data_IF_603180219071
#
_entry.id   IF_603180219071
#
_cell.length_a   1.000
_cell.length_b   1.000
_cell.length_c   1.000
_cell.angle_alpha   90.00
_cell.angle_beta   90.00
_cell.angle_gamma   90.00
#
_symmetry.space_group_name_H-M   'P 1'
#
loop_
_entity.id
_entity.type
_entity.pdbx_description
1 polymer ?
#
# COMPACT_ATOMS: atom_id res chain seq x y z
N UNK A 1 -11.54 -15.45 -25.31
CA UNK A 1 -12.39 -15.94 -23.86
C UNK A 1 -11.98 -14.77 -22.68
N UNK A 2 -13.02 -13.88 -22.30
CA UNK A 2 -12.22 -13.16 -20.92
C UNK A 2 -11.94 -13.48 -19.86
N UNK A 3 -11.30 -12.96 -18.73
CA UNK A 3 -10.67 -13.99 -17.46
C UNK A 3 -11.95 -14.50 -16.63
N UNK A 4 -12.90 -14.13 -16.46
CA UNK A 4 -14.12 -14.38 -15.79
C UNK A 4 -14.51 -15.40 -16.46
N UNK A 5 -14.13 -16.22 -17.60
CA UNK A 5 -14.75 -17.28 -18.36
C UNK A 5 -14.52 -18.37 -18.14
N UNK A 6 -12.70 -18.45 -17.88
CA UNK A 6 -11.72 -19.61 -17.73
C UNK A 6 -12.21 -19.38 -16.14
N UNK A 7 -12.38 -18.53 -14.95
CA UNK A 7 -12.75 -18.96 -14.10
C UNK A 7 -13.32 -20.00 -13.55
N UNK A 8 -14.97 -19.44 -14.05
CA UNK A 8 -16.15 -20.71 -14.18
C UNK A 8 -15.97 -22.25 -14.46
N UNK A 9 -14.99 -22.20 -16.06
CA UNK A 9 -14.50 -23.65 -16.59
C UNK A 9 -13.77 -24.08 -15.32
N UNK A 10 -12.70 -23.22 -14.64
CA UNK A 10 -11.90 -24.09 -14.30
C UNK A 10 -12.73 -24.71 -12.64
N UNK A 11 -13.56 -24.20 -12.29
CA UNK A 11 -14.76 -24.20 -10.89
C UNK A 11 -15.18 -25.61 -11.69
N UNK A 12 -15.94 -25.89 -12.67
CA UNK A 12 -16.59 -26.56 -13.36
C UNK A 12 -15.82 -28.30 -12.82
N UNK A 13 -14.90 -27.94 -13.62
CA UNK A 13 -13.72 -29.19 -13.93
C UNK A 13 -13.28 -29.86 -12.69
N UNK A 14 -13.02 -28.76 -11.72
CA UNK A 14 -12.59 -29.45 -10.61
C UNK A 14 -13.82 -30.24 -9.86
N UNK A 15 -15.05 -29.45 -9.67
CA UNK A 15 -16.41 -30.33 -9.86
C UNK A 15 -16.78 -31.47 -10.24
N UNK A 16 -16.43 -31.50 -11.66
CA UNK A 16 -16.81 -33.34 -12.29
C UNK A 16 -15.63 -33.73 -12.11
N UNK A 17 -13.85 -33.81 -11.38
CA UNK A 17 -13.32 -34.29 -11.15
C UNK A 17 -13.63 -35.25 -9.39
N UNK A 18 -13.95 -34.04 -8.73
CA UNK A 18 -14.35 -34.40 -7.44
C UNK A 18 -15.34 -35.64 -7.51
N UNK A 19 -16.14 -35.32 -8.82
CA UNK A 19 -17.60 -36.58 -8.75
C UNK A 19 -17.08 -37.72 -9.21
N UNK A 20 -16.74 -37.84 -10.07
CA UNK A 20 -16.11 -38.77 -11.27
C UNK A 20 -14.57 -39.19 -10.70
N UNK A 21 -13.56 -38.17 -11.37
CA UNK A 21 -12.02 -38.79 -10.99
C UNK A 21 -12.13 -39.27 -12.83
N UNK A 22 -12.50 -38.93 -13.25
CA UNK A 22 -12.48 -39.50 -15.05
C UNK A 22 -11.17 -38.74 -15.65
N UNK A 23 -10.67 -39.42 -16.48
CA UNK A 23 -9.05 -38.60 -17.02
C UNK A 23 -9.86 -37.65 -18.58
N UNK A 24 -10.77 -37.96 -18.79
CA UNK A 24 -11.43 -36.87 -19.68
C UNK A 24 -11.24 -35.35 -18.67
N UNK A 25 -11.97 -35.15 -17.88
CA UNK A 25 -12.12 -34.19 -16.88
C UNK A 25 -10.41 -33.61 -16.84
N UNK A 26 -9.63 -34.21 -16.18
CA UNK A 26 -8.28 -33.99 -15.92
C UNK A 26 -7.62 -33.08 -17.47
N UNK A 27 -7.67 -33.80 -18.59
CA UNK A 27 -7.36 -33.41 -19.60
C UNK A 27 -7.92 -31.44 -19.50
N UNK A 28 -9.41 -31.75 -19.65
CA UNK A 28 -10.11 -30.52 -19.94
C UNK A 28 -9.62 -29.03 -18.76
N UNK A 29 -9.14 -29.84 -17.71
CA UNK A 29 -8.77 -28.88 -16.54
C UNK A 29 -7.47 -28.21 -16.90
N UNK A 30 -6.58 -29.29 -17.48
CA UNK A 30 -4.97 -28.65 -18.08
C UNK A 30 -4.77 -28.31 -19.09
N UNK A 31 -6.33 -28.50 -19.79
CA UNK A 31 -6.24 -27.43 -21.37
C UNK A 31 -6.62 -26.23 -20.89
N UNK A 32 -7.89 -26.03 -19.97
CA UNK A 32 -8.18 -24.97 -19.75
C UNK A 32 -7.59 -24.59 -18.48
N UNK A 33 -6.69 -24.65 -18.25
CA UNK A 33 -5.43 -24.10 -17.25
C UNK A 33 -4.34 -23.66 -17.79
N UNK A 34 -3.99 -24.11 -18.99
CA UNK A 34 -2.96 -23.77 -20.13
C UNK A 34 -3.69 -22.40 -20.36
N UNK A 35 -4.81 -22.77 -21.17
CA UNK A 35 -5.35 -21.64 -22.14
C UNK A 35 -5.75 -20.21 -21.11
N UNK A 36 -5.80 -20.24 -20.10
CA UNK A 36 -6.03 -19.15 -19.28
C UNK A 36 -4.29 -18.83 -18.26
N UNK A 37 -3.18 -19.41 -18.61
CA UNK A 37 -1.74 -18.84 -18.84
C UNK A 37 -1.52 -19.72 -17.52
N UNK A 38 -1.88 -20.65 -16.69
CA UNK A 38 -1.48 -20.97 -15.53
C UNK A 38 -0.87 -22.26 -15.66
N UNK A 39 0.72 -21.98 -15.94
CA UNK A 39 0.98 -23.12 -16.38
C UNK A 39 1.75 -24.19 -15.41
N UNK A 40 1.77 -23.90 -14.44
CA UNK A 40 2.39 -24.71 -13.40
C UNK A 40 1.02 -25.88 -12.87
N UNK A 41 0.26 -24.76 -12.86
CA UNK A 41 -1.39 -25.82 -12.60
C UNK A 41 -1.49 -26.87 -13.55
N UNK A 42 -1.29 -26.11 -14.69
CA UNK A 42 -2.06 -27.34 -16.38
C UNK A 42 -0.74 -28.37 -15.97
N UNK A 43 0.62 -28.21 -16.17
CA UNK A 43 1.53 -28.76 -15.69
C UNK A 43 1.34 -30.13 -14.49
N UNK A 44 0.92 -29.80 -13.17
CA UNK A 44 0.91 -30.53 -12.56
C UNK A 44 -0.68 -31.71 -12.68
N UNK A 45 -1.68 -31.06 -13.10
CA UNK A 45 -2.92 -31.31 -13.74
C UNK A 45 -2.88 -32.49 -14.79
N UNK A 46 -1.66 -32.32 -15.73
CA UNK A 46 -0.95 -33.29 -16.99
C UNK A 46 -0.90 -34.65 -15.94
N UNK A 47 0.45 -33.94 -14.77
CA UNK A 47 0.63 -35.42 -14.33
C UNK A 47 -0.49 -36.37 -13.87
N UNK A 48 -0.98 -36.03 -12.99
CA UNK A 48 -2.62 -35.85 -12.50
C UNK A 48 -3.27 -37.32 -13.77
N UNK A 49 -3.73 -36.76 -14.98
CA UNK A 49 -3.93 -37.31 -15.97
C UNK A 49 -2.98 -38.41 -16.18
N UNK A 50 -1.56 -37.96 -16.41
CA UNK A 50 -0.84 -39.26 -16.84
C UNK A 50 -0.55 -40.46 -15.94
N UNK A 51 -1.15 -40.63 -14.55
CA UNK A 51 -1.17 -41.51 -13.61
C UNK A 51 -2.09 -42.41 -14.09
N UNK A 52 -3.52 -42.23 -14.89
CA UNK A 52 -4.56 -43.35 -15.20
C UNK A 52 -3.72 -43.89 -16.09
N UNK A 53 -4.13 -45.62 -15.69
CA UNK A 53 -4.07 -46.38 -16.25
C UNK A 53 -4.32 -46.43 -17.73
N UNK A 54 -5.33 -45.60 -18.43
CA UNK A 54 -5.81 -45.44 -19.44
C UNK A 54 -5.85 -43.92 -19.95
N UNK A 55 -5.13 -43.47 -19.83
CA UNK A 55 -5.56 -41.43 -19.61
C UNK A 55 -6.02 -41.20 -21.17
N UNK A 56 -6.52 -39.85 -20.92
CA UNK A 56 -7.22 -39.11 -21.61
C UNK A 56 -6.92 -38.12 -22.55
N UNK A 57 -6.66 -37.58 -23.36
CA UNK A 57 -6.92 -38.17 -24.85
C UNK A 57 -5.97 -39.19 -25.00
N UNK A 58 -4.88 -39.04 -24.85
CA UNK A 58 -3.35 -40.28 -24.94
C UNK A 58 -2.12 -40.11 -24.17
N UNK A 59 -1.53 -40.85 -23.30
CA UNK A 59 -0.03 -40.55 -23.09
C UNK A 59 0.67 -39.97 -23.93
N UNK A 60 0.60 -40.36 -25.05
CA UNK A 60 1.62 -39.13 -26.04
C UNK A 60 1.08 -37.81 -26.31
N UNK A 61 0.06 -37.50 -26.59
CA UNK A 61 -0.77 -36.04 -26.53
C UNK A 61 -0.77 -35.32 -24.98
N UNK A 62 -0.47 -35.77 -23.98
CA UNK A 62 -0.84 -35.47 -23.19
C UNK A 62 0.94 -34.84 -22.51
N UNK A 63 1.81 -35.93 -23.10
CA UNK A 63 3.47 -35.73 -23.12
C UNK A 63 3.84 -34.42 -24.33
N UNK A 64 3.07 -34.58 -25.24
CA UNK A 64 3.15 -33.50 -26.24
C UNK A 64 2.27 -32.10 -25.35
N UNK A 65 1.51 -32.22 -24.78
CA UNK A 65 1.12 -31.39 -24.32
C UNK A 65 2.22 -30.51 -23.00
N UNK A 66 2.14 -31.52 -22.38
CA UNK A 66 3.73 -31.23 -21.08
C UNK A 66 4.66 -30.63 -21.84
N UNK A 67 5.58 -31.20 -22.70
CA UNK A 67 6.30 -30.36 -23.40
C UNK A 67 6.46 -29.22 -24.27
N UNK A 68 5.42 -28.69 -24.52
CA UNK A 68 4.38 -27.48 -25.34
C UNK A 68 4.77 -26.52 -23.83
N UNK A 69 4.17 -26.55 -22.83
CA UNK A 69 4.16 -26.16 -21.83
C UNK A 69 5.34 -26.53 -21.07
N UNK A 70 6.54 -26.85 -21.60
CA UNK A 70 7.84 -26.95 -20.62
C UNK A 70 8.66 -25.68 -21.59
N UNK A 71 8.13 -25.82 -22.73
CA UNK A 71 9.09 -25.47 -23.99
C UNK A 71 8.36 -23.83 -24.38
N UNK A 72 7.41 -23.67 -24.35
CA UNK A 72 7.36 -22.32 -23.96
C UNK A 72 7.79 -22.11 -22.74
N UNK A 73 8.90 -20.98 -22.45
CA UNK A 73 9.42 -20.94 -21.25
C UNK A 73 8.22 -19.97 -20.41
N UNK A 74 8.12 -20.50 -19.30
CA UNK A 74 6.89 -19.67 -18.21
C UNK A 74 7.27 -18.17 -18.46
N UNK A 75 5.86 -17.68 -19.36
CA UNK A 75 6.28 -15.96 -19.97
C UNK A 75 6.81 -15.58 -19.09
N UNK A 76 8.56 -15.33 -19.83
CA UNK A 76 9.49 -14.78 -18.23
C UNK A 76 9.00 -13.69 -18.04
N UNK A 77 8.77 -13.21 -16.92
CA UNK A 77 8.49 -11.83 -16.62
C UNK A 77 9.72 -11.32 -16.86
N UNK A 78 10.05 -10.80 -17.86
CA UNK A 78 10.76 -9.69 -18.41
C UNK A 78 11.10 -9.04 -16.70
N UNK A 79 12.48 -9.06 -15.26
CA UNK A 79 11.91 -8.45 -14.79
C UNK A 79 12.09 -6.76 -14.80
N UNK A 80 12.85 -6.70 -16.31
CA UNK A 80 12.99 -4.96 -16.35
C UNK A 80 11.31 -4.61 -17.13
N UNK A 81 10.72 -5.78 -17.53
CA UNK A 81 9.15 -5.32 -18.21
C UNK A 81 7.87 -4.82 -16.91
N UNK A 82 7.81 -3.58 -16.39
CA UNK A 82 7.01 -3.41 -15.61
C UNK A 82 5.89 -4.05 -15.45
N UNK A 83 5.19 -4.29 -14.32
CA UNK A 83 3.61 -4.77 -14.44
C UNK A 83 3.01 -3.79 -13.38
N UNK A 84 1.64 -3.96 -13.93
CA UNK A 84 0.83 -3.16 -13.15
C UNK A 84 0.79 -3.37 -11.78
N UNK A 85 0.75 -2.79 -10.67
CA UNK A 85 0.56 -3.43 -9.48
C UNK A 85 -0.54 -3.21 -8.91
N UNK A 86 -1.42 -1.77 -9.25
CA UNK A 86 -2.57 -1.55 -8.71
C UNK A 86 -3.08 -0.36 -9.97
N UNK A 87 -4.56 -0.27 -9.88
CA UNK A 87 -5.29 -0.17 -11.16
C UNK A 87 -6.66 0.66 -10.46
N UNK A 88 -6.85 1.72 -10.95
CA UNK A 88 -8.49 2.84 -10.35
C UNK A 88 -8.95 3.17 -11.43
N UNK A 89 -9.93 3.67 -11.60
CA UNK A 89 -10.77 4.63 -12.64
C UNK A 89 -11.23 5.59 -11.96
N UNK A 90 -11.33 6.89 -12.53
CA UNK A 90 -11.70 7.65 -12.03
C UNK A 90 -12.04 9.15 -13.18
N UNK A 91 -12.76 10.20 -12.87
CA UNK A 91 -12.22 11.24 -13.53
C UNK A 91 -10.99 12.53 -13.35
N UNK A 92 -9.92 12.45 -13.80
CA UNK A 92 -9.04 13.16 -13.62
C UNK A 92 -8.50 14.56 -14.11
N UNK A 93 -8.74 15.04 -15.17
CA UNK A 93 -8.90 15.91 -15.88
C UNK A 93 -10.34 16.49 -16.18
N UNK A 94 -11.57 16.15 -15.03
CA UNK A 94 -12.61 16.71 -14.89
C UNK A 94 -13.58 17.15 -16.24
N UNK A 95 -13.19 16.04 -17.57
CA UNK A 95 -13.83 16.17 -18.47
C UNK A 95 -15.33 15.51 -18.68
N UNK A 96 -15.52 15.05 -17.79
CA UNK A 96 -16.73 13.81 -17.17
C UNK A 96 -16.40 12.47 -18.08
N UNK A 97 -15.50 12.14 -18.23
CA UNK A 97 -15.10 10.76 -18.97
C UNK A 97 -13.36 10.16 -18.28
N UNK A 98 -14.07 8.86 -17.55
CA UNK A 98 -13.24 8.63 -16.39
C UNK A 98 -11.82 8.03 -17.54
N UNK A 99 -10.64 7.96 -16.66
CA UNK A 99 -9.73 7.61 -17.58
C UNK A 99 -9.09 6.83 -16.43
N UNK A 100 -7.93 5.86 -16.66
CA UNK A 100 -7.24 4.72 -16.44
C UNK A 100 -5.87 5.52 -15.53
N UNK A 101 -5.95 4.85 -14.49
CA UNK A 101 -5.15 5.47 -13.49
C UNK A 101 -4.29 3.89 -12.59
N UNK A 102 -2.75 4.09 -13.27
CA UNK A 102 -2.40 2.61 -13.08
C UNK A 102 -0.85 2.92 -12.10
N UNK A 103 -0.40 2.09 -10.94
CA UNK A 103 0.79 2.08 -10.91
C UNK A 103 1.49 1.05 -10.78
N UNK A 104 2.79 1.26 -11.91
CA UNK A 104 3.52 0.14 -12.90
C UNK A 104 4.89 0.20 -12.00
N UNK A 105 5.27 -1.14 -11.95
CA UNK A 105 6.75 -1.16 -11.45
C UNK A 105 7.31 -2.47 -11.61
N UNK A 106 8.20 -3.03 -11.30
CA UNK A 106 9.32 -4.20 -11.45
C UNK A 106 9.17 -4.50 -10.24
N UNK A 107 8.97 -5.97 -10.25
CA UNK A 107 9.25 -7.22 -9.01
C UNK A 107 10.43 -7.11 -8.89
N UNK A 108 10.87 -7.23 -7.66
CA UNK A 108 12.00 -8.53 -7.21
C UNK A 108 12.51 -9.60 -6.96
N UNK A 109 12.56 -10.10 -7.55
CA UNK A 109 13.04 -11.21 -7.99
C UNK A 109 12.76 -11.88 -5.92
N UNK A 110 11.97 -13.04 -5.61
CA UNK A 110 11.42 -13.63 -4.34
C UNK A 110 11.64 -12.60 -3.43
N UNK A 111 10.90 -12.00 -3.70
CA UNK A 111 10.94 -10.65 -3.02
C UNK A 111 9.34 -9.80 -2.94
N UNK A 112 8.90 -9.17 -1.86
CA UNK A 112 7.66 -8.77 -2.33
C UNK A 112 7.64 -6.82 -2.44
N UNK A 113 9.35 -6.61 -2.20
CA UNK A 113 9.29 -4.94 -2.51
C UNK A 113 9.25 -5.13 -4.36
N UNK A 114 9.23 -3.96 -4.21
CA UNK A 114 8.81 -3.41 -5.70
C UNK A 114 9.86 -2.05 -6.10
N UNK A 115 10.64 -2.01 -7.20
CA UNK A 115 11.08 -0.87 -7.92
C UNK A 115 10.54 -0.51 -8.77
N UNK A 116 11.13 0.75 -9.01
CA UNK A 116 10.98 2.01 -10.46
C UNK A 116 9.21 2.05 -10.38
N UNK A 117 8.52 2.16 -9.27
CA UNK A 117 6.87 2.84 -9.08
C UNK A 117 6.97 3.67 -9.79
N UNK A 118 6.17 3.74 -10.86
CA UNK A 118 5.84 4.99 -11.70
C UNK A 118 3.94 4.98 -11.83
N UNK A 119 3.88 6.21 -12.24
CA UNK A 119 2.06 6.67 -11.75
C UNK A 119 1.96 6.83 -13.36
N UNK A 120 0.70 6.26 -13.86
CA UNK A 120 0.34 6.17 -15.34
C UNK A 120 -0.99 6.66 -15.29
N UNK A 121 -1.23 7.62 -16.14
CA UNK A 121 -2.37 8.08 -16.28
C UNK A 121 -3.09 8.39 -17.60
N UNK A 122 -4.07 7.07 -18.25
CA UNK A 122 -4.43 7.21 -19.48
C UNK A 122 -5.17 7.90 -19.92
N UNK A 123 -5.60 8.88 -20.44
CA UNK A 123 -6.82 9.70 -20.39
C UNK A 123 -7.96 9.26 -21.21
N UNK A 124 -9.41 9.13 -21.12
CA UNK A 124 -10.05 8.15 -21.37
C UNK A 124 -11.04 8.84 -23.14
N UNK A 125 -10.54 10.04 -22.90
CA UNK A 125 -10.91 10.33 -24.43
C UNK A 125 -9.98 10.60 -25.49
N UNK A 126 -8.80 10.75 -25.05
CA UNK A 126 -7.65 10.66 -26.02
C UNK A 126 -6.61 9.50 -25.95
N UNK A 127 -7.07 8.47 -25.29
CA UNK A 127 -6.30 7.54 -24.97
C UNK A 127 -4.73 7.76 -24.62
N UNK A 128 -4.39 9.71 -24.68
CA UNK A 128 -3.16 9.70 -24.49
C UNK A 128 -2.78 9.20 -22.61
N UNK A 129 -1.49 9.08 -23.30
CA UNK A 129 -0.47 8.33 -21.41
C UNK A 129 0.28 9.76 -20.94
N UNK A 130 0.11 9.72 -19.74
CA UNK A 130 1.05 10.60 -19.05
C UNK A 130 1.60 9.64 -17.76
N UNK A 131 3.20 9.95 -17.76
CA UNK A 131 3.99 8.94 -16.55
C UNK A 131 4.65 9.73 -15.86
N UNK A 132 4.36 9.87 -14.81
CA UNK A 132 4.85 10.43 -13.83
C UNK A 132 6.08 9.44 -13.05
N UNK A 133 7.27 10.43 -12.76
CA UNK A 133 8.17 9.33 -11.89
C UNK A 133 8.17 10.13 -10.49
N UNK A 134 8.15 8.92 -9.30
CA UNK A 134 8.10 9.32 -8.08
C UNK A 134 9.69 9.32 -7.51
N UNK A 135 9.53 10.56 -6.47
CA UNK A 135 11.67 10.74 -6.57
C UNK A 135 11.57 9.75 -5.18
N UNK A 136 10.88 9.26 -4.71
CA UNK A 136 11.23 8.06 -3.89
C UNK A 136 10.53 6.68 -4.43
N UNK A 137 10.76 5.75 -5.42
CA UNK A 137 9.89 4.96 -6.44
C UNK A 137 9.96 3.36 -5.95
N UNK A 138 10.62 3.01 -4.61
CA UNK A 138 11.02 2.22 -4.56
C UNK A 138 10.29 1.10 -2.79
N UNK A 139 9.87 0.02 -2.30
CA UNK A 139 9.41 -0.13 -1.27
C UNK A 139 7.98 -1.11 -0.89
N UNK A 140 7.39 -1.38 -0.52
CA UNK A 140 6.30 -2.42 -0.28
C UNK A 140 4.62 -1.94 -0.97
N UNK A 141 3.40 -2.93 -0.56
CA UNK A 141 2.55 -2.33 -1.04
C UNK A 141 2.17 -1.23 -1.18
N UNK A 142 2.71 -0.57 -2.44
CA UNK A 142 2.14 -0.08 -3.33
C UNK A 142 0.53 0.44 -3.24
N UNK A 143 -0.40 1.54 -2.94
CA UNK A 143 -1.84 1.86 -3.36
C UNK A 143 -1.79 2.91 -3.81
N UNK A 144 -2.94 2.87 -4.32
CA UNK A 144 -3.73 3.98 -5.61
C UNK A 144 -5.01 4.63 -5.12
N UNK A 145 -5.55 5.46 -4.33
CA UNK A 145 -6.89 6.02 -4.50
C UNK A 145 -6.93 7.06 -5.54
N UNK A 146 -8.07 6.98 -5.45
CA UNK A 146 -9.06 8.29 -6.29
C UNK A 146 -10.28 9.01 -5.37
N UNK A 147 -10.01 10.40 -5.41
CA UNK A 147 -11.41 11.29 -4.21
C UNK A 147 -10.68 12.37 -4.96
N UNK A 148 -11.63 13.37 -4.88
CA UNK A 148 -11.30 15.28 -4.48
C UNK A 148 -10.99 15.35 -2.85
N UNK A 149 -9.93 16.00 -2.87
CA UNK A 149 -8.93 16.54 -1.99
C UNK A 149 -8.81 18.01 -2.19
N UNK A 150 -9.40 18.59 -3.40
CA UNK A 150 -9.14 19.79 -3.57
C UNK A 150 -10.13 21.09 -3.58
N UNK A 151 -11.05 19.74 -3.67
CA UNK A 151 -12.73 20.74 -3.70
C UNK A 151 -13.23 21.08 -4.99
N UNK A 152 -12.47 20.44 -5.93
CA UNK A 152 -13.14 20.80 -7.68
C UNK A 152 -14.19 19.66 -8.16
N UNK A 153 -13.98 18.80 -7.17
CA UNK A 153 -15.31 17.69 -8.11
C UNK A 153 -14.50 16.43 -8.54
N UNK A 154 -13.64 16.92 -9.03
CA UNK A 154 -12.89 16.03 -10.15
C UNK A 154 -12.11 15.08 -8.96
N UNK A 155 -11.20 13.83 -9.59
CA UNK A 155 -10.64 13.09 -8.65
C UNK A 155 -9.41 13.14 -8.65
N UNK A 156 -8.45 13.09 -7.51
CA UNK A 156 -7.53 13.63 -7.12
C UNK A 156 -6.72 11.88 -6.40
N UNK A 157 -5.15 11.93 -7.08
CA UNK A 157 -4.96 10.88 -7.09
C UNK A 157 -3.50 10.82 -5.92
N UNK A 158 -4.42 9.79 -4.89
CA UNK A 158 -2.94 9.54 -3.50
C UNK A 158 -2.27 8.39 -4.04
N UNK A 159 -1.36 8.15 -3.73
CA UNK A 159 -0.63 6.83 -3.68
C UNK A 159 0.39 6.80 -2.67
N UNK A 160 0.28 5.86 -1.75
CA UNK A 160 1.11 5.74 -1.26
C UNK A 160 2.37 4.38 -0.75
N UNK A 161 3.47 4.33 -0.55
CA UNK A 161 4.50 2.97 -0.56
C UNK A 161 5.04 2.87 0.78
N UNK A 162 4.94 1.73 1.31
CA UNK A 162 5.71 1.65 2.50
C UNK A 162 7.28 1.16 2.28
N UNK A 163 8.05 2.36 3.38
CA UNK A 163 9.44 1.77 3.14
C UNK A 163 10.29 0.84 3.74
N UNK A 164 9.72 0.03 4.37
CA UNK A 164 9.68 -1.71 5.03
C UNK A 164 10.97 -1.32 6.34
N UNK A 165 11.06 0.00 6.69
CA UNK A 165 11.97 0.33 8.00
C UNK A 165 10.91 -0.09 8.82
N UNK A 166 11.85 -0.04 10.25
CA UNK A 166 11.28 -0.20 11.77
C UNK A 166 10.68 0.66 11.93
N UNK A 167 10.99 1.83 11.37
CA UNK A 167 9.80 2.94 11.50
C UNK A 167 8.55 3.14 11.19
N UNK A 168 8.13 2.33 9.87
CA UNK A 168 6.61 1.79 9.74
C UNK A 168 6.51 3.03 8.51
N UNK A 169 7.60 3.69 8.28
CA UNK A 169 7.34 5.14 7.51
C UNK A 169 6.99 4.62 6.34
N UNK A 170 6.19 5.83 5.90
CA UNK A 170 5.97 5.68 3.79
C UNK A 170 6.50 7.09 3.30
N UNK A 171 6.09 6.17 1.78
CA UNK A 171 6.76 7.39 0.96
C UNK A 171 4.95 7.50 0.48
N UNK A 172 4.05 9.04 0.27
CA UNK A 172 3.01 9.34 0.00
C UNK A 172 3.14 10.73 -0.77
N UNK A 173 2.42 10.83 -1.62
CA UNK A 173 2.38 11.77 -2.79
C UNK A 173 0.60 12.32 -3.22
N UNK A 174 0.03 13.30 -3.27
CA UNK A 174 -0.85 13.87 -4.21
C UNK A 174 -0.74 14.48 -5.45
N UNK A 175 -1.70 13.55 -6.26
CA UNK A 175 -2.13 14.34 -7.53
C UNK A 175 -3.17 14.96 -8.17
N UNK A 176 -3.19 16.20 -8.66
CA UNK A 176 -4.90 17.19 -8.62
C UNK A 176 -4.27 17.33 -9.98
N UNK A 177 -5.47 17.83 -10.88
CA UNK A 177 -4.83 18.10 -12.24
C UNK A 177 -5.84 19.81 -12.10
N UNK A 178 -4.91 20.58 -12.25
CA UNK A 178 -4.87 21.54 -11.55
C UNK A 178 -4.31 22.95 -13.14
N UNK A 179 -5.34 23.68 -13.49
CA UNK A 179 -4.57 24.53 -14.59
C UNK A 179 -4.25 23.68 -16.23
N UNK A 180 -4.48 22.85 -16.32
CA UNK A 180 -4.79 22.18 -17.45
C UNK A 180 -3.52 21.15 -17.21
N UNK A 181 -3.15 20.94 -15.99
CA UNK A 181 -1.99 19.95 -15.95
C UNK A 181 -2.34 19.05 -14.64
N UNK A 182 -1.54 17.56 -14.94
CA UNK A 182 -1.28 17.23 -13.19
C UNK A 182 -0.19 17.94 -12.68
N UNK A 183 -0.44 17.81 -11.41
CA UNK A 183 0.73 18.50 -10.50
C UNK A 183 0.65 17.33 -9.31
N UNK A 184 1.90 17.75 -8.51
CA UNK A 184 2.50 16.82 -7.29
C UNK A 184 1.57 18.26 -6.57
N UNK A 185 1.08 18.08 -5.45
CA UNK A 185 0.34 19.01 -4.47
C UNK A 185 1.00 18.10 -3.08
N UNK A 186 0.77 17.35 -2.71
CA UNK A 186 1.55 16.53 -1.69
C UNK A 186 2.71 15.56 -1.61
N UNK A 187 3.50 15.92 -0.73
CA UNK A 187 4.67 15.08 -0.91
C UNK A 187 5.47 14.78 0.42
N UNK A 188 5.35 13.51 0.98
CA UNK A 188 5.48 13.26 2.21
C UNK A 188 6.69 13.59 3.09
N UNK A 189 8.01 13.76 1.71
CA UNK A 189 9.25 14.11 2.20
C UNK A 189 9.28 15.41 2.67
N UNK A 190 9.06 16.30 1.69
CA UNK A 190 8.43 17.71 2.25
C UNK A 190 7.78 18.08 3.71
N UNK A 191 6.36 17.17 3.59
CA UNK A 191 6.11 17.45 5.40
C UNK A 191 6.99 17.14 5.71
N UNK A 192 7.52 16.20 6.01
CA UNK A 192 8.88 15.59 7.61
C UNK A 192 9.97 15.99 7.72
N UNK A 193 9.96 17.30 6.62
CA UNK A 193 10.99 18.35 6.34
C UNK A 193 10.52 19.35 7.32
N UNK A 194 9.43 19.71 6.89
CA UNK A 194 8.24 21.11 7.50
C UNK A 194 8.08 20.76 9.06
N UNK A 195 7.66 19.39 9.15
CA UNK A 195 6.84 18.93 10.82
C UNK A 195 8.06 18.33 11.37
N UNK A 196 8.73 19.28 12.03
CA UNK A 196 9.69 19.13 13.42
C UNK A 196 9.40 19.02 14.62
N UNK A 197 9.97 17.55 15.23
CA UNK A 197 9.84 17.77 16.65
C UNK A 197 10.44 17.36 17.75
N UNK A 198 10.35 17.97 18.95
CA UNK A 198 11.12 16.96 20.25
C UNK A 198 10.48 16.46 21.23
N UNK A 199 10.78 15.73 21.64
CA UNK A 199 10.00 14.49 22.54
C UNK A 199 11.78 14.29 23.75
N UNK A 200 10.52 15.05 24.94
CA UNK A 200 11.72 15.32 26.17
C UNK A 200 10.82 14.62 27.04
N UNK A 201 11.61 13.51 28.12
CA UNK A 201 11.34 13.20 29.19
C UNK A 201 11.02 14.11 30.25
N UNK A 202 10.26 14.29 31.14
CA UNK A 202 10.25 15.46 31.78
C UNK A 202 9.82 14.57 33.63
N UNK A 203 10.02 15.22 34.91
CA UNK A 203 9.49 14.67 35.84
C UNK A 203 8.32 14.60 36.59
N UNK A 204 7.84 13.90 36.99
CA UNK A 204 6.37 13.15 37.54
C UNK A 204 5.83 12.60 36.60
N UNK A 205 6.69 11.54 35.75
CA UNK A 205 6.30 10.36 34.61
C UNK A 205 5.25 11.08 33.67
N UNK A 206 6.19 12.19 32.98
CA UNK A 206 5.64 12.75 31.86
C UNK A 206 6.68 12.91 30.72
N UNK A 207 6.42 13.41 29.18
CA UNK A 207 7.31 13.35 28.30
C UNK A 207 6.34 14.87 27.59
N UNK A 208 7.23 15.60 27.70
CA UNK A 208 6.53 16.31 26.42
C UNK A 208 7.00 16.78 25.12
N UNK A 209 6.25 16.81 24.32
CA UNK A 209 6.24 17.20 22.68
C UNK A 209 6.20 18.49 22.31
N UNK A 210 7.02 19.12 21.61
CA UNK A 210 6.99 20.22 20.60
C UNK A 210 6.73 20.64 19.75
N UNK A 211 5.69 20.84 18.91
CA UNK A 211 5.81 20.88 17.30
C UNK A 211 6.19 22.28 17.25
N UNK A 212 7.63 22.30 16.21
CA UNK A 212 8.27 23.64 15.75
C UNK A 212 7.40 24.41 15.02
N UNK A 213 6.39 23.71 14.02
CA UNK A 213 5.66 24.56 13.11
C UNK A 213 4.70 25.26 13.52
N UNK A 214 3.79 24.46 14.55
CA UNK A 214 2.64 25.11 14.83
C UNK A 214 2.70 25.77 16.43
N UNK A 215 4.16 25.86 16.29
CA UNK A 215 4.30 26.72 17.90
C UNK A 215 3.58 25.89 19.13
N UNK A 216 3.22 24.92 19.17
CA UNK A 216 2.24 23.99 19.97
C UNK A 216 3.12 23.33 21.05
N UNK A 217 2.80 22.86 22.29
CA UNK A 217 3.13 22.30 23.25
C UNK A 217 2.38 21.24 23.63
N UNK A 218 2.65 19.93 23.99
CA UNK A 218 1.98 18.69 24.36
C UNK A 218 2.55 18.07 25.43
N UNK A 219 1.55 17.58 26.22
CA UNK A 219 2.20 16.57 27.57
C UNK A 219 1.36 15.83 27.91
N UNK A 220 2.07 14.52 27.65
CA UNK A 220 2.27 13.33 27.76
C UNK A 220 2.26 12.69 29.14
N UNK A 221 1.26 12.16 30.22
CA UNK A 221 1.48 11.31 31.07
C UNK A 221 1.80 9.44 30.73
N UNK A 222 2.88 9.49 31.15
CA UNK A 222 2.79 8.27 31.00
C UNK A 222 2.97 7.33 31.88
N UNK A 223 2.02 7.10 33.17
CA UNK A 223 1.61 6.59 33.79
C UNK A 223 0.70 5.15 33.24
N UNK A 224 0.35 4.99 32.36
CA UNK A 224 -0.58 3.96 31.92
C UNK A 224 0.44 2.89 31.05
N UNK A 225 2.11 3.53 30.67
CA UNK A 225 3.11 2.37 30.92
C UNK A 225 3.63 1.39 31.63
N UNK A 226 2.92 1.38 33.44
CA UNK A 226 2.65 0.73 34.28
C UNK A 226 4.61 0.84 35.07
N UNK A 227 4.15 -0.04 36.08
CA UNK A 227 5.38 0.13 37.14
C UNK A 227 6.41 -0.05 36.86
N UNK A 228 6.73 -1.22 35.98
CA UNK A 228 8.05 -2.14 35.36
C UNK A 228 9.06 -0.75 34.88
N UNK A 229 8.25 -0.49 33.83
CA UNK A 229 8.49 0.50 32.91
C UNK A 229 8.89 2.03 33.66
N UNK A 230 8.39 2.51 34.39
CA UNK A 230 8.29 3.68 34.88
C UNK A 230 9.45 3.72 35.81
N UNK A 231 9.64 2.34 36.42
CA UNK A 231 10.71 2.19 37.69
C UNK A 231 11.98 2.09 37.20
N UNK A 232 12.44 1.98 35.84
CA UNK A 232 13.42 1.66 35.08
C UNK A 232 14.19 3.34 35.07
N UNK A 233 12.78 4.18 34.44
CA UNK A 233 13.42 5.84 34.35
C UNK A 233 13.10 6.51 35.29
N UNK A 234 12.38 6.08 36.46
CA UNK A 234 12.17 7.66 37.55
C UNK A 234 12.50 6.95 39.01
N UNK A 235 13.04 7.80 40.14
CA UNK A 235 12.90 7.61 41.26
C UNK A 235 11.77 7.35 41.98
N UNK A 236 11.67 6.74 42.89
CA UNK A 236 10.21 6.72 43.60
C UNK A 236 9.48 7.84 43.89
N UNK A 237 10.18 9.18 43.90
CA UNK A 237 9.74 10.66 44.11
C UNK A 237 9.42 10.76 42.52
N UNK A 238 8.91 10.33 41.53
CA UNK A 238 8.93 10.73 40.23
C UNK A 238 10.07 11.46 39.22
N UNK A 239 11.16 11.23 40.18
CA UNK A 239 12.58 12.42 39.77
C UNK A 239 13.15 11.52 38.41
N UNK A 240 13.22 11.82 36.94
CA UNK A 240 14.22 11.03 36.42
C UNK A 240 15.54 10.69 36.94
N UNK A 241 16.09 9.68 36.51
CA UNK A 241 17.26 8.96 36.84
C UNK A 241 18.64 9.78 36.01
N UNK A 242 18.17 10.17 34.73
CA UNK A 242 18.67 10.54 33.52
C UNK A 242 18.18 11.53 32.42
N UNK A 243 18.69 12.50 32.08
CA UNK A 243 17.56 12.76 31.12
C UNK A 243 17.45 12.04 29.88
N UNK A 244 16.45 12.05 29.56
CA UNK A 244 15.93 11.10 28.45
C UNK A 244 15.50 12.16 27.20
N UNK A 245 15.59 11.60 25.90
CA UNK A 245 15.19 12.74 24.50
C UNK A 245 14.50 11.20 23.66
N UNK A 246 13.30 11.43 23.51
CA UNK A 246 12.53 10.94 22.40
C UNK A 246 12.81 11.55 20.90
N UNK A 247 11.61 11.02 20.26
CA UNK A 247 11.64 11.80 18.61
C UNK A 247 10.34 11.11 18.38
N UNK A 248 9.95 12.28 16.77
CA UNK A 248 8.81 11.92 16.45
C UNK A 248 9.36 11.02 14.84
N UNK A 249 8.92 10.08 14.51
CA UNK A 249 9.36 9.44 13.23
C UNK A 249 8.81 10.13 12.21
N UNK A 250 9.18 9.50 10.75
CA UNK A 250 8.50 9.97 9.88
C UNK A 250 7.14 9.75 9.54
N UNK A 251 6.60 10.29 8.62
CA UNK A 251 4.97 9.61 8.54
C UNK A 251 4.89 8.44 8.13
N UNK A 252 4.33 7.76 9.15
CA UNK A 252 3.71 6.25 8.80
C UNK A 252 2.32 5.97 8.30
N UNK A 253 1.62 7.05 8.06
CA UNK A 253 0.32 6.78 7.61
C UNK A 253 -0.26 8.10 6.93
N UNK A 254 -1.15 7.86 6.11
CA UNK A 254 -1.60 8.83 5.27
C UNK A 254 -2.96 8.19 4.79
N UNK A 255 -3.76 9.01 5.35
CA UNK A 255 -5.29 8.31 5.24
C UNK A 255 -6.22 9.45 4.26
N UNK A 256 -7.25 9.27 3.76
CA UNK A 256 -8.27 10.01 2.68
C UNK A 256 -9.09 9.42 3.73
N UNK A 257 -9.61 11.52 4.42
CA UNK A 257 -10.50 11.17 5.37
C UNK A 257 -11.85 12.28 4.81
N UNK A 258 -13.08 12.10 4.86
CA UNK A 258 -13.91 12.82 4.36
C UNK A 258 -15.26 13.28 5.82
N UNK A 259 -14.43 14.24 6.81
CA UNK A 259 -14.83 14.05 8.04
C UNK A 259 -15.70 14.71 8.45
N UNK A 260 -16.60 15.69 7.12
CA UNK A 260 -17.46 16.46 7.11
C UNK A 260 -18.48 15.91 6.40
N UNK A 261 -18.52 14.33 5.71
CA UNK A 261 -19.44 14.61 4.79
C UNK A 261 -20.01 15.26 3.41
N UNK A 262 -18.89 15.91 2.84
CA UNK A 262 -19.26 16.99 1.66
C UNK A 262 -18.63 16.97 0.37
N UNK A 263 -18.15 15.24 0.12
CA UNK A 263 -17.14 14.96 -0.40
C UNK A 263 -16.21 15.47 -1.05
N UNK A 264 -15.70 16.28 -0.06
CA UNK A 264 -14.23 16.53 -0.38
C UNK A 264 -12.81 16.25 1.01
N UNK A 265 -11.73 15.28 0.41
CA UNK A 265 -11.15 14.35 1.62
C UNK A 265 -10.34 15.47 2.06
N UNK A 266 -10.30 15.35 3.55
CA UNK A 266 -8.80 15.56 4.16
C UNK A 266 -7.84 14.76 4.19
N UNK A 267 -6.55 14.96 4.90
CA UNK A 267 -5.71 14.22 5.21
C UNK A 267 -4.81 13.91 6.45
N UNK A 268 -5.42 12.62 6.61
CA UNK A 268 -4.86 12.39 8.18
C UNK A 268 -3.32 11.80 8.45
N UNK A 269 -3.01 12.49 8.78
CA UNK A 269 -1.39 12.34 8.57
C UNK A 269 -1.00 11.66 10.34
N UNK A 270 -0.43 10.53 9.91
CA UNK A 270 0.07 9.86 11.67
C UNK A 270 1.24 9.98 11.53
N UNK A 271 2.14 10.19 12.76
CA UNK A 271 3.54 10.27 13.25
C UNK A 271 4.00 9.27 14.68
N UNK A 272 4.59 8.62 14.60
CA UNK A 272 4.48 7.65 15.80
C UNK A 272 5.37 8.47 16.29
N UNK A 273 5.54 8.79 17.96
CA UNK A 273 6.00 8.98 19.28
C UNK A 273 6.85 8.30 19.20
N UNK A 274 8.24 8.14 19.37
CA UNK A 274 9.57 6.91 19.95
C UNK A 274 9.88 7.73 21.39
N UNK A 275 9.99 6.72 22.39
CA UNK A 275 10.41 7.27 23.78
C UNK A 275 11.76 6.93 23.72
N UNK A 276 12.42 5.89 24.48
CA UNK A 276 13.65 5.48 24.63
C UNK A 276 14.48 4.89 23.20
N UNK A 277 13.94 4.26 22.91
CA UNK A 277 14.47 3.55 21.59
C UNK A 277 12.75 3.64 20.73
N UNK A 278 13.39 3.08 19.03
CA UNK A 278 12.16 2.93 17.95
C UNK A 278 11.05 2.35 18.64
N UNK A 279 10.66 1.34 19.07
CA UNK A 279 10.17 0.33 19.23
C UNK A 279 9.35 0.81 20.49
N UNK A 280 9.82 1.72 21.22
CA UNK A 280 8.94 2.33 22.76
C UNK A 280 8.08 3.74 22.06
N UNK A 281 6.85 2.80 21.76
CA UNK A 281 5.68 4.03 21.28
C UNK A 281 5.44 4.69 22.48
N UNK A 282 5.21 5.80 22.63
CA UNK A 282 4.72 6.46 23.30
C UNK A 282 3.38 7.10 22.84
N UNK A 283 3.06 7.18 21.66
CA UNK A 283 1.76 7.27 21.36
C UNK A 283 1.78 7.76 19.52
N UNK A 284 0.73 8.51 19.04
CA UNK A 284 1.16 8.96 17.87
C UNK A 284 1.20 10.72 17.77
N UNK A 285 1.29 11.49 17.20
CA UNK A 285 0.63 12.67 16.41
C UNK A 285 -0.16 12.45 15.05
N UNK A 286 -1.40 13.18 15.64
CA UNK A 286 -2.21 12.80 14.42
C UNK A 286 -2.89 14.33 13.68
N UNK A 287 -2.23 14.25 12.30
CA UNK A 287 -2.66 16.12 11.94
C UNK A 287 -3.54 15.76 10.92
N UNK A 288 -4.91 16.55 11.02
CA UNK A 288 -5.52 16.40 10.04
C UNK A 288 -5.26 17.67 8.71
N UNK A 289 -4.72 17.50 7.43
CA UNK A 289 -4.61 18.44 6.27
C UNK A 289 -5.49 19.05 5.57
N UNK A 290 -5.96 20.18 5.34
CA UNK A 290 -7.23 20.36 4.72
C UNK A 290 -6.68 21.04 3.00
N UNK A 291 -7.41 21.07 2.03
CA UNK A 291 -6.68 21.72 1.05
C UNK A 291 -7.40 23.36 1.47
N UNK A 292 -6.21 24.24 1.09
CA UNK A 292 -6.67 25.91 1.11
C UNK A 292 -6.78 26.38 0.10
N UNK A 293 -6.81 25.41 -0.88
CA UNK A 293 -6.46 26.46 -2.51
C UNK A 293 -5.12 26.57 -3.19
N UNK A 294 -3.90 26.36 -2.59
CA UNK A 294 -2.33 26.29 -2.88
C UNK A 294 -1.77 24.88 -2.24
N UNK A 295 -1.84 25.09 -1.24
CA UNK A 295 -1.57 23.67 -0.22
C UNK A 295 -2.26 23.27 1.06
N UNK A 296 -1.79 21.70 1.25
CA UNK A 296 -1.95 21.87 2.14
C UNK A 296 -1.82 22.12 4.24
N UNK A 297 -2.72 22.62 4.61
CA UNK A 297 -2.47 23.22 5.72
C UNK A 297 -2.63 22.28 6.78
N UNK A 298 -2.28 22.23 8.31
CA UNK A 298 -2.81 21.84 9.40
C UNK A 298 -4.42 22.44 9.51
N UNK A 299 -5.33 21.66 9.99
CA UNK A 299 -6.52 22.22 10.45
C UNK A 299 -6.80 21.86 11.53
N UNK A 300 -6.24 20.68 12.42
CA UNK A 300 -5.56 20.26 13.77
C UNK A 300 -5.10 19.43 13.85
N UNK A 301 -4.44 18.89 14.98
CA UNK A 301 -3.27 18.11 15.63
C UNK A 301 -3.77 17.68 16.85
N UNK A 302 -3.75 16.32 17.05
CA UNK A 302 -3.79 15.53 18.25
C UNK A 302 -2.68 15.04 18.61
N UNK A 303 -2.42 14.82 19.95
CA UNK A 303 -1.87 12.92 19.96
C UNK A 303 -2.52 12.08 20.74
N UNK A 304 -2.58 10.56 20.33
CA UNK A 304 -3.02 9.68 20.48
C UNK A 304 -2.57 9.31 21.48
N UNK A 305 -2.55 8.38 22.41
CA UNK A 305 -2.30 7.27 23.28
C UNK A 305 -2.71 6.44 23.42
N UNK A 306 -2.46 4.83 23.89
CA UNK A 306 -2.48 3.87 24.15
C UNK A 306 -3.36 3.55 25.40
N UNK A 307 -4.43 2.87 25.40
CA UNK A 307 -5.22 2.66 26.86
C UNK A 307 -3.97 2.05 27.81
N UNK A 308 -4.58 2.14 29.38
CA UNK A 308 -3.56 1.25 30.21
C UNK A 308 -4.29 0.41 30.78
N UNK A 309 -3.67 -0.73 31.36
CA UNK A 309 -4.58 -1.13 32.76
C UNK A 309 -4.87 -0.42 33.57
N UNK A 310 -6.16 -1.36 33.66
CA UNK A 310 -6.65 -0.44 35.61
C UNK A 310 -6.43 -0.90 37.06
#
# INVERSE_FOLDING_TARGET
>A
MDTYDFSKAIHYYYTKIRETNHPYYWYCLADTQAGAGLTNEALQTIDNALSFPNPYPSKQELLEMQMSLQSVPPREMNPNRPSIVTAKRGDIDGDGIKDNVLLTANKTPDSPFWRNITLVVQNGKTHHYNQILLKNNAGYNPTLFLGDFTGNKVDDILVVIDTGGSAGAIYAYVFSYINGQLRQIFNSDVFNEIHKYDVTYENQYRATVINYYLKEKYILDLTYKGKEYLSEIYTQQGVLKAPINGWVNPLSGLYPVDFNRDGTYELEAYQRIAGRYNADSLGFVQTVLKWNGQGFDPDRQNLAIFGGEI
#
